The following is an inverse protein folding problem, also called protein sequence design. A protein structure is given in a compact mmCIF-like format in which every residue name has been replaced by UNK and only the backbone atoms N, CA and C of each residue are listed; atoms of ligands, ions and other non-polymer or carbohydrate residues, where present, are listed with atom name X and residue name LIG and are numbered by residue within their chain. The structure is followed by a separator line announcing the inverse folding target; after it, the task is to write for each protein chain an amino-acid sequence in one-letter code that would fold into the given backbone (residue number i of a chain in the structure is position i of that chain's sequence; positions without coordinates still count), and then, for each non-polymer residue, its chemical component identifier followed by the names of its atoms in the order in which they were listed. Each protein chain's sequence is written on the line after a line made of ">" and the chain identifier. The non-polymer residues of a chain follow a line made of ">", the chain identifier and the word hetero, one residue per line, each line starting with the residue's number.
data_IF_054098126909
#
_entry.id   IF_054098126909
#
_cell.length_a   1.000
_cell.length_b   1.000
_cell.length_c   1.000
_cell.angle_alpha   90.00
_cell.angle_beta   90.00
_cell.angle_gamma   90.00
#
_symmetry.space_group_name_H-M   'P 1'
#
loop_
_entity.id
_entity.type
_entity.pdbx_description
1 polymer ?
#
# COMPACT_ATOMS: atom_id res chain seq x y z
N UNK A 1 17.42 -44.38 -25.57
CA UNK A 1 16.38 -45.91 -24.66
C UNK A 1 16.53 -45.76 -23.17
N UNK A 2 16.79 -44.05 -22.90
CA UNK A 2 17.46 -43.58 -21.83
C UNK A 2 16.00 -42.94 -21.14
N UNK A 3 15.12 -42.48 -19.88
CA UNK A 3 14.47 -42.35 -19.02
C UNK A 3 13.17 -43.15 -18.61
N UNK A 4 13.65 -44.44 -17.81
CA UNK A 4 12.47 -44.64 -17.17
C UNK A 4 12.75 -45.34 -15.76
N UNK A 5 14.65 -45.27 -15.34
CA UNK A 5 14.71 -45.91 -14.16
C UNK A 5 15.17 -44.67 -12.99
N UNK A 6 14.74 -43.46 -13.03
CA UNK A 6 14.65 -42.39 -12.25
C UNK A 6 13.61 -42.06 -11.34
N UNK A 7 12.66 -43.35 -11.01
CA UNK A 7 11.18 -42.67 -10.50
C UNK A 7 11.29 -44.54 -9.12
N UNK A 8 11.94 -44.60 -8.82
CA UNK A 8 12.21 -45.60 -7.65
C UNK A 8 13.00 -45.14 -6.15
N UNK A 9 13.50 -43.74 -6.23
CA UNK A 9 14.32 -43.01 -5.03
C UNK A 9 13.33 -42.24 -4.46
N UNK A 10 12.42 -41.91 -3.98
CA UNK A 10 11.96 -40.66 -3.35
C UNK A 10 10.41 -41.35 -2.48
N UNK A 11 10.75 -42.39 -1.66
CA UNK A 11 9.92 -43.11 -0.95
C UNK A 11 10.63 -43.80 0.36
N UNK A 12 11.57 -42.41 0.91
CA UNK A 12 12.51 -43.15 2.09
C UNK A 12 13.00 -42.27 2.73
N UNK A 13 12.76 -41.12 2.66
CA UNK A 13 13.19 -39.61 2.96
C UNK A 13 12.01 -38.64 4.05
N UNK A 14 10.78 -39.57 4.81
CA UNK A 14 10.32 -39.01 6.18
C UNK A 14 9.61 -40.00 6.58
N UNK A 15 10.90 -40.31 7.49
CA UNK A 15 10.69 -41.25 8.83
C UNK A 15 11.39 -40.79 9.78
N UNK A 16 12.39 -40.12 9.84
CA UNK A 16 12.99 -39.35 10.48
C UNK A 16 12.97 -38.43 11.01
N UNK A 17 13.08 -37.73 12.29
CA UNK A 17 12.76 -36.11 12.84
C UNK A 17 11.84 -36.25 13.23
N UNK A 18 10.89 -36.78 14.21
CA UNK A 18 10.19 -36.47 15.42
C UNK A 18 10.46 -37.13 16.23
N UNK A 19 11.28 -36.63 17.47
CA UNK A 19 11.83 -36.62 18.46
C UNK A 19 12.20 -35.18 19.28
N UNK A 20 11.75 -33.98 19.69
CA UNK A 20 12.14 -33.96 21.05
C UNK A 20 10.97 -33.69 21.84
N UNK A 21 11.81 -34.32 23.28
CA UNK A 21 11.02 -34.85 24.61
C UNK A 21 10.59 -33.40 25.25
N UNK A 22 9.25 -34.50 25.95
CA UNK A 22 8.84 -33.62 27.08
C UNK A 22 9.88 -32.93 28.38
N UNK A 23 9.58 -31.51 28.59
CA UNK A 23 10.44 -30.87 29.82
C UNK A 23 9.27 -31.10 30.60
N UNK A 24 9.53 -31.56 31.80
CA UNK A 24 8.67 -31.47 32.98
C UNK A 24 9.25 -30.38 34.19
N UNK A 25 8.43 -29.69 35.07
CA UNK A 25 9.04 -28.52 35.49
C UNK A 25 9.26 -29.31 36.92
N UNK A 26 10.44 -29.08 37.55
CA UNK A 26 11.18 -29.57 39.32
C UNK A 26 10.82 -27.98 39.72
N UNK A 27 10.14 -29.17 40.79
CA UNK A 27 9.54 -28.50 42.26
C UNK A 27 10.70 -27.62 43.13
N UNK A 28 9.94 -26.66 43.81
CA UNK A 28 11.17 -25.21 44.35
C UNK A 28 11.56 -26.41 45.58
N UNK A 29 12.85 -26.21 46.01
CA UNK A 29 13.75 -26.22 47.38
C UNK A 29 13.47 -25.14 48.18
N UNK A 30 13.01 -25.42 49.42
CA UNK A 30 13.00 -24.66 50.08
C UNK A 30 14.02 -24.75 51.61
N UNK A 31 14.72 -23.62 51.81
CA UNK A 31 15.39 -23.28 52.84
C UNK A 31 15.70 -22.06 54.00
N UNK A 32 15.00 -22.35 55.04
CA UNK A 32 15.04 -21.55 55.57
C UNK A 32 16.38 -21.62 56.83
N UNK A 33 17.15 -20.28 56.98
CA UNK A 33 17.55 -20.10 58.38
C UNK A 33 18.45 -18.03 58.37
N UNK A 34 17.81 -18.11 59.55
CA UNK A 34 18.59 -17.02 60.11
C UNK A 34 19.22 -15.85 60.08
N UNK A 35 18.43 -14.46 60.65
CA UNK A 35 18.97 -13.05 60.50
C UNK A 35 20.60 -12.99 61.28
N UNK A 36 21.51 -11.96 60.60
CA UNK A 36 22.46 -11.12 61.31
C UNK A 36 22.43 -9.83 61.05
N UNK A 37 22.41 -8.53 61.94
CA UNK A 37 22.17 -7.25 62.47
C UNK A 37 23.53 -7.32 61.64
N UNK A 38 23.63 -6.26 60.54
CA UNK A 38 24.68 -5.18 60.14
C UNK A 38 24.04 -3.96 59.90
N UNK A 39 24.38 -2.86 60.42
CA UNK A 39 24.15 -0.90 60.40
C UNK A 39 24.85 -0.59 60.03
N UNK A 40 24.70 -0.07 58.74
CA UNK A 40 24.72 0.61 57.99
C UNK A 40 24.10 2.03 56.88
N UNK A 41 24.50 2.84 57.17
CA UNK A 41 23.78 4.44 56.86
C UNK A 41 23.17 4.19 55.42
N UNK A 42 21.82 5.00 55.23
CA UNK A 42 21.04 5.43 54.38
C UNK A 42 21.57 6.38 53.49
N UNK A 43 22.37 6.57 52.56
CA UNK A 43 22.51 7.71 51.55
C UNK A 43 21.52 8.04 50.19
N UNK A 44 20.44 8.69 50.72
CA UNK A 44 19.35 8.61 49.82
C UNK A 44 19.77 9.24 48.33
N UNK A 45 20.32 8.08 47.45
CA UNK A 45 20.19 8.68 45.87
C UNK A 45 18.68 8.23 45.57
N UNK A 46 17.92 9.27 45.70
CA UNK A 46 16.72 8.99 44.75
C UNK A 46 17.23 9.16 43.32
N UNK A 47 17.17 7.41 42.54
CA UNK A 47 16.78 7.38 41.40
C UNK A 47 15.34 7.54 40.79
N UNK A 48 15.34 8.76 40.80
CA UNK A 48 13.98 9.62 40.16
C UNK A 48 14.11 8.19 38.35
N UNK A 49 13.95 7.10 38.76
CA UNK A 49 13.12 6.17 37.23
C UNK A 49 12.23 6.77 37.58
N UNK A 50 11.76 7.97 36.11
CA UNK A 50 10.56 8.54 35.58
C UNK A 50 10.90 7.26 34.68
N UNK A 51 10.31 5.93 34.80
CA UNK A 51 10.09 5.27 33.12
C UNK A 51 8.87 6.37 32.94
N UNK A 52 9.07 7.51 31.51
CA UNK A 52 8.22 7.92 30.51
C UNK A 52 7.37 6.91 30.09
N UNK A 53 6.38 6.79 30.62
CA UNK A 53 4.81 6.31 30.37
C UNK A 53 5.45 6.77 28.74
N UNK A 54 5.85 5.78 28.02
CA UNK A 54 5.57 6.61 26.05
C UNK A 54 4.22 6.26 25.97
N UNK A 55 3.15 7.37 26.31
CA UNK A 55 1.80 7.53 25.81
C UNK A 55 2.05 6.85 24.40
N UNK A 56 1.32 5.41 24.13
CA UNK A 56 1.33 5.21 22.81
C UNK A 56 -0.15 5.94 22.59
N UNK A 57 0.50 7.37 21.37
CA UNK A 57 -0.35 8.11 20.87
C UNK A 57 -1.15 7.42 19.92
N UNK A 58 -2.24 6.66 19.98
CA UNK A 58 -3.62 6.36 19.19
C UNK A 58 -3.83 7.22 18.93
N UNK A 59 -4.34 7.14 17.28
CA UNK A 59 -5.37 8.17 16.68
C UNK A 59 -6.52 7.68 16.19
N UNK A 60 -7.43 8.53 15.92
CA UNK A 60 -8.82 7.31 15.74
C UNK A 60 -9.12 8.71 14.77
N UNK A 61 -10.42 8.15 13.69
CA UNK A 61 -10.90 9.03 12.53
C UNK A 61 -12.38 9.62 13.25
N UNK A 62 -13.05 10.45 12.60
CA UNK A 62 -13.91 10.90 12.67
C UNK A 62 -14.57 11.25 10.84
N UNK A 63 -15.50 10.20 10.68
CA UNK A 63 -16.00 10.37 9.18
C UNK A 63 -17.29 11.51 8.87
N UNK A 64 -17.57 12.05 8.18
CA UNK A 64 -18.18 12.95 7.84
C UNK A 64 -18.98 13.32 6.35
N UNK A 65 -20.12 13.01 6.21
CA UNK A 65 -20.62 13.43 4.60
C UNK A 65 -20.58 11.77 3.94
N UNK A 66 -21.45 11.82 2.51
CA UNK A 66 -21.34 10.23 2.31
C UNK A 66 -19.87 10.05 1.88
N UNK A 67 -19.33 8.40 1.85
CA UNK A 67 -18.43 7.81 1.01
C UNK A 67 -18.76 8.02 -0.58
N UNK A 68 -17.94 8.09 -0.96
CA UNK A 68 -17.83 8.45 -2.59
C UNK A 68 -18.77 9.48 -2.60
N UNK A 69 -18.82 11.03 -2.10
CA UNK A 69 -19.22 12.19 -2.63
C UNK A 69 -18.35 13.27 -2.56
N UNK A 70 -18.69 14.61 -2.98
CA UNK A 70 -18.00 15.91 -3.16
C UNK A 70 -17.96 16.25 -1.37
N UNK A 71 -18.90 15.39 -0.45
CA UNK A 71 -19.01 15.80 0.76
C UNK A 71 -17.94 15.19 1.54
N UNK A 72 -17.63 13.92 1.43
CA UNK A 72 -16.79 13.18 2.08
C UNK A 72 -15.81 13.73 3.04
N UNK A 73 -15.42 13.51 4.09
CA UNK A 73 -14.40 14.19 4.99
C UNK A 73 -14.09 13.01 6.07
N UNK A 74 -12.66 12.71 6.09
CA UNK A 74 -11.95 12.16 7.42
C UNK A 74 -11.40 12.95 8.38
N UNK A 75 -11.93 13.28 9.34
CA UNK A 75 -11.22 14.39 9.96
C UNK A 75 -10.67 13.49 11.03
N UNK A 76 -9.37 13.36 12.11
CA UNK A 76 -8.15 12.85 13.01
C UNK A 76 -9.20 13.14 13.93
N UNK A 77 -8.35 12.35 15.43
CA UNK A 77 -8.46 12.64 17.02
C UNK A 77 -7.28 12.32 17.35
N UNK A 78 -7.29 13.00 18.84
CA UNK A 78 -5.89 12.27 19.51
C UNK A 78 -6.69 11.27 20.45
N UNK A 79 -5.72 10.61 21.38
CA UNK A 79 -6.29 9.76 22.29
C UNK A 79 -7.00 10.52 23.02
N UNK A 80 -7.15 11.31 23.31
CA UNK A 80 -7.53 12.49 24.36
C UNK A 80 -9.12 12.91 23.91
N UNK A 81 -9.54 12.44 22.68
CA UNK A 81 -10.81 13.30 21.71
C UNK A 81 -10.27 14.50 20.84
N UNK A 82 -9.50 15.14 21.25
CA UNK A 82 -9.38 16.68 20.31
C UNK A 82 -9.35 16.14 18.76
N UNK A 83 -10.15 17.25 18.08
CA UNK A 83 -9.87 16.98 16.98
C UNK A 83 -8.10 17.65 16.61
N UNK A 84 -7.63 16.92 15.99
CA UNK A 84 -5.64 17.26 15.29
C UNK A 84 -5.93 17.10 13.50
N UNK A 85 -5.06 17.87 13.01
CA UNK A 85 -4.81 17.91 11.63
C UNK A 85 -3.69 17.12 11.39
N UNK A 86 -3.92 16.16 10.36
CA UNK A 86 -3.01 15.03 10.13
C UNK A 86 -2.13 15.79 9.75
N UNK A 87 -1.70 16.94 8.82
CA UNK A 87 -0.68 17.61 8.52
C UNK A 87 0.24 18.19 9.61
N UNK A 88 -0.71 18.57 10.42
CA UNK A 88 0.49 19.63 11.71
C UNK A 88 0.45 19.01 12.74
N UNK A 89 -0.80 18.41 13.48
CA UNK A 89 -0.79 17.85 14.69
C UNK A 89 -0.17 16.46 14.92
N UNK A 90 0.02 15.50 14.34
CA UNK A 90 0.61 14.35 13.92
C UNK A 90 2.21 14.55 14.14
N UNK A 91 3.10 13.97 15.37
CA UNK A 91 4.29 14.39 15.09
C UNK A 91 4.75 13.40 13.87
N UNK A 92 6.08 14.17 12.90
CA UNK A 92 7.04 13.20 12.05
C UNK A 92 7.25 11.99 12.29
N UNK A 93 8.12 12.18 13.80
CA UNK A 93 8.95 11.36 14.56
C UNK A 93 8.05 10.22 15.85
N UNK A 94 7.99 9.26 15.63
CA UNK A 94 7.08 8.53 16.51
C UNK A 94 8.12 8.19 17.52
N UNK A 95 9.35 8.32 17.45
CA UNK A 95 10.56 7.61 18.78
C UNK A 95 11.35 9.03 18.93
N UNK A 96 11.86 8.90 20.10
CA UNK A 96 13.12 10.13 20.33
C UNK A 96 14.17 9.94 19.30
N UNK A 97 14.72 8.73 19.11
CA UNK A 97 15.73 8.34 17.95
C UNK A 97 15.65 8.96 16.84
N UNK A 98 14.36 9.25 16.31
CA UNK A 98 14.00 9.70 15.26
C UNK A 98 14.20 8.54 13.78
N UNK A 99 14.06 7.50 14.04
CA UNK A 99 14.57 6.19 13.53
C UNK A 99 13.10 5.79 12.92
N UNK A 100 11.85 6.17 13.12
CA UNK A 100 10.49 5.47 12.93
C UNK A 100 9.81 7.16 13.19
N UNK A 101 9.00 6.78 12.10
CA UNK A 101 8.29 8.01 12.13
C UNK A 101 6.41 7.64 11.42
N UNK A 102 5.53 8.12 12.21
CA UNK A 102 4.29 8.45 11.63
C UNK A 102 3.77 8.35 10.25
N UNK A 103 3.17 7.43 9.71
CA UNK A 103 2.82 7.66 8.28
C UNK A 103 1.02 8.06 8.63
N UNK A 104 0.28 8.81 7.50
CA UNK A 104 -1.01 8.73 7.48
C UNK A 104 -1.29 8.56 6.18
N UNK A 105 -2.40 7.11 5.97
CA UNK A 105 -2.34 6.87 5.46
C UNK A 105 -3.71 6.79 4.73
N UNK A 106 -3.64 7.04 3.43
CA UNK A 106 -4.93 8.16 2.62
C UNK A 106 -5.71 7.08 1.54
N UNK A 107 -4.56 6.30 1.13
CA UNK A 107 -5.16 5.28 0.06
C UNK A 107 -4.84 3.96 0.59
N UNK A 108 -5.91 3.24 0.49
CA UNK A 108 -5.60 1.40 0.77
C UNK A 108 -5.02 0.73 -0.07
N UNK A 109 -4.09 0.15 -0.05
CA UNK A 109 -3.39 -0.82 -1.43
C UNK A 109 -5.12 -1.45 -2.13
N UNK A 110 -4.30 -1.50 -3.76
CA UNK A 110 -5.62 -1.93 -4.00
C UNK A 110 -7.19 -1.33 -4.03
N UNK A 111 -7.43 0.02 -4.05
CA UNK A 111 -8.59 0.87 -4.50
C UNK A 111 -7.82 1.89 -5.02
N UNK A 112 -9.08 2.91 -5.37
CA UNK A 112 -9.10 3.63 -7.13
C UNK A 112 -9.29 5.28 -6.58
N UNK A 113 -9.56 4.93 -5.31
CA UNK A 113 -10.56 6.94 -4.91
C UNK A 113 -9.15 7.59 -4.91
N UNK A 114 -8.89 8.98 -5.79
CA UNK A 114 -7.08 9.10 -5.17
C UNK A 114 -7.78 10.45 -3.70
N UNK A 115 -7.49 9.70 -2.72
CA UNK A 115 -8.18 10.63 -1.53
C UNK A 115 -6.61 11.07 -1.01
N UNK A 116 -6.34 12.16 -0.33
CA UNK A 116 -5.49 13.29 -0.11
C UNK A 116 -5.99 13.71 1.65
N UNK A 117 -4.92 14.07 1.89
CA UNK A 117 -4.74 15.38 2.80
C UNK A 117 -4.98 16.79 2.60
N UNK A 118 -6.29 17.37 2.49
CA UNK A 118 -7.10 18.30 1.80
C UNK A 118 -6.22 19.37 2.62
N UNK A 119 -5.19 20.09 1.92
CA UNK A 119 -4.24 21.64 2.50
C UNK A 119 -4.91 22.69 2.65
N UNK A 120 -6.75 22.84 1.99
CA UNK A 120 -6.87 24.20 1.98
C UNK A 120 -8.24 23.91 2.93
N UNK A 121 -8.26 23.13 3.47
CA UNK A 121 -9.63 22.97 4.56
C UNK A 121 -9.47 22.83 5.77
N UNK A 122 -9.95 23.46 6.42
CA UNK A 122 -9.52 23.32 8.33
C UNK A 122 -9.21 22.12 8.79
N UNK A 123 -8.11 22.08 9.62
CA UNK A 123 -7.88 20.72 10.35
C UNK A 123 -7.57 20.14 9.14
N UNK A 124 -7.17 20.45 8.16
CA UNK A 124 -6.52 18.99 6.65
C UNK A 124 -7.36 17.52 6.65
N UNK A 125 -8.98 17.35 6.65
CA UNK A 125 -9.28 16.24 7.10
C UNK A 125 -9.05 15.69 5.70
N UNK A 126 -8.73 14.42 5.51
CA UNK A 126 -8.44 13.65 3.85
C UNK A 126 -9.95 13.44 3.42
N UNK A 127 -9.78 14.01 1.70
CA UNK A 127 -10.61 14.04 1.06
C UNK A 127 -10.25 13.27 -0.07
N UNK A 128 -11.66 13.26 -1.28
CA UNK A 128 -11.44 12.43 -2.43
C UNK A 128 -11.11 13.84 -3.69
N UNK A 129 -9.86 13.93 -4.28
CA UNK A 129 -9.40 14.69 -5.50
C UNK A 129 -11.14 14.84 -6.55
N UNK A 130 -10.78 16.04 -6.75
CA UNK A 130 -11.67 16.76 -7.43
C UNK A 130 -11.41 17.07 -8.98
N UNK A 131 -11.94 16.45 -10.08
CA UNK A 131 -10.78 16.83 -11.54
C UNK A 131 -12.48 17.23 -12.39
N UNK A 132 -12.52 18.38 -12.83
CA UNK A 132 -13.64 18.58 -13.47
C UNK A 132 -15.03 18.51 -13.00
N UNK A 133 -15.03 18.89 -11.39
CA UNK A 133 -16.61 18.38 -11.30
C UNK A 133 -16.97 16.88 -10.24
N UNK A 134 -15.88 15.55 -11.10
CA UNK A 134 -16.08 14.61 -10.55
C UNK A 134 -14.73 14.58 -9.67
N UNK A 135 -15.44 13.11 -8.67
CA UNK A 135 -14.27 12.34 -8.29
C UNK A 135 -13.62 11.98 -8.97
N UNK A 136 -12.13 11.90 -8.61
CA UNK A 136 -10.99 11.59 -9.05
C UNK A 136 -10.99 9.83 -8.68
N UNK A 137 -10.44 9.17 -9.54
CA UNK A 137 -10.20 7.79 -9.42
C UNK A 137 -9.45 7.27 -10.46
N UNK A 138 -7.72 6.77 -10.14
CA UNK A 138 -7.00 6.23 -10.45
C UNK A 138 -7.14 5.30 -11.20
N UNK A 139 -6.94 5.16 -12.79
CA UNK A 139 -7.39 4.01 -13.23
C UNK A 139 -6.30 3.01 -13.17
N UNK A 140 -6.99 1.83 -13.31
CA UNK A 140 -6.50 0.27 -13.38
C UNK A 140 -5.54 0.20 -14.76
N UNK A 141 -3.85 0.19 -14.20
CA UNK A 141 -3.31 -0.05 -15.95
C UNK A 141 -2.49 -1.54 -15.62
N UNK A 142 -2.71 -2.19 -16.12
CA UNK A 142 -2.11 -3.60 -16.46
C UNK A 142 -1.24 -3.71 -16.47
N UNK A 143 -0.55 -4.49 -15.41
CA UNK A 143 -1.03 -5.22 -14.63
C UNK A 143 -1.64 -5.08 -13.34
N UNK A 144 -1.39 -3.68 -13.27
CA UNK A 144 -1.87 -3.14 -11.73
C UNK A 144 -3.25 -2.68 -11.52
N UNK A 145 -3.63 -2.95 -10.21
CA UNK A 145 -5.32 -2.58 -9.41
C UNK A 145 -4.78 -1.90 -8.66
N UNK A 146 -5.34 -0.35 -8.95
CA UNK A 146 -5.23 0.56 -8.00
C UNK A 146 -4.16 0.82 -7.93
N UNK A 147 -3.62 1.25 -6.45
CA UNK A 147 -2.65 1.70 -5.85
C UNK A 147 -1.70 0.32 -5.39
N UNK A 148 -0.83 0.34 -6.01
CA UNK A 148 0.25 -1.12 -5.35
C UNK A 148 0.69 -1.22 -4.22
N UNK A 149 0.29 0.14 -3.33
CA UNK A 149 0.71 0.37 -2.01
C UNK A 149 0.20 0.69 -1.03
N UNK A 150 0.30 0.92 0.19
CA UNK A 150 -0.59 1.75 0.82
C UNK A 150 -0.15 2.40 0.83
N UNK A 151 -0.96 3.73 0.20
CA UNK A 151 -0.18 5.12 0.28
C UNK A 151 -0.30 6.22 1.15
N UNK A 152 0.32 7.43 1.31
CA UNK A 152 -0.19 8.48 1.74
C UNK A 152 0.62 8.96 2.15
N UNK A 153 0.81 10.38 3.45
CA UNK A 153 1.91 11.15 3.27
C UNK A 153 2.56 11.23 4.83
N UNK A 154 4.14 11.72 4.74
CA UNK A 154 4.50 11.82 6.26
C UNK A 154 3.74 13.44 6.60
N UNK A 155 3.44 13.24 7.92
CA UNK A 155 2.81 14.37 8.46
C UNK A 155 3.77 15.78 8.91
N UNK A 156 3.64 16.87 9.36
CA UNK A 156 4.65 17.72 9.44
C UNK A 156 6.55 18.04 8.32
N UNK A 157 6.05 17.79 6.95
CA UNK A 157 6.88 17.81 6.04
C UNK A 157 5.96 18.09 5.32
N UNK A 158 6.73 19.52 3.85
CA UNK A 158 5.84 20.15 2.75
C UNK A 158 7.21 20.08 2.08
N UNK A 159 6.49 19.89 0.88
CA UNK A 159 7.56 20.64 -0.68
C UNK A 159 7.46 21.47 -0.90
N UNK A 160 8.13 22.97 -0.23
CA UNK A 160 7.99 24.22 -0.46
C UNK A 160 8.23 24.33 -2.08
N UNK A 161 6.98 24.86 -2.89
CA UNK A 161 6.85 25.41 -4.24
C UNK A 161 7.59 26.19 -4.88
N UNK A 162 8.72 27.24 -3.83
CA UNK A 162 10.02 28.06 -4.30
C UNK A 162 11.27 27.33 -4.08
N UNK A 163 11.30 25.64 -3.01
CA UNK A 163 12.39 25.22 -3.26
C UNK A 163 12.70 24.33 -4.60
N UNK A 164 13.94 24.79 -5.11
CA UNK A 164 14.27 24.01 -6.12
C UNK A 164 15.11 23.08 -5.91
N UNK A 165 14.96 21.55 -6.25
CA UNK A 165 15.67 20.89 -5.92
C UNK A 165 16.94 20.53 -6.90
N UNK A 166 17.95 20.23 -6.48
CA UNK A 166 19.30 20.66 -7.28
C UNK A 166 19.46 19.86 -8.50
N UNK A 167 19.11 18.35 -7.84
CA UNK A 167 19.69 17.48 -9.15
C UNK A 167 18.23 17.15 -10.04
N UNK A 168 17.23 18.03 -10.16
CA UNK A 168 15.55 18.00 -10.89
C UNK A 168 15.47 19.35 -11.72
N UNK A 169 15.96 20.62 -11.14
CA UNK A 169 15.71 21.68 -11.41
C UNK A 169 13.92 22.30 -11.57
N UNK A 170 13.44 21.32 -10.45
CA UNK A 170 11.77 21.53 -10.72
C UNK A 170 11.78 21.92 -8.80
N UNK A 171 10.42 22.83 -8.93
CA UNK A 171 10.15 22.93 -7.79
C UNK A 171 9.33 21.70 -6.81
N UNK A 172 9.52 21.87 -5.51
CA UNK A 172 8.20 21.10 -5.05
C UNK A 172 6.94 21.55 -5.47
N UNK A 173 6.00 20.40 -4.58
CA UNK A 173 4.68 20.19 -5.60
C UNK A 173 3.71 20.87 -4.92
N UNK A 174 3.83 21.40 -3.46
CA UNK A 174 3.20 22.35 -2.75
C UNK A 174 2.38 21.29 -1.26
N UNK A 175 2.71 19.76 -1.50
CA UNK A 175 1.99 18.68 -0.84
C UNK A 175 3.06 18.16 0.00
N UNK A 176 2.45 17.69 1.69
CA UNK A 176 2.95 16.59 2.50
C UNK A 176 3.62 15.61 1.61
N UNK A 177 5.08 14.98 1.71
CA UNK A 177 6.41 14.21 1.41
C UNK A 177 5.24 12.96 1.47
N UNK A 178 5.38 12.71 -0.09
CA UNK A 178 4.30 11.50 -0.36
C UNK A 178 5.46 9.85 0.19
N UNK A 179 4.25 8.89 0.15
CA UNK A 179 4.83 7.64 0.93
C UNK A 179 4.08 6.86 0.28
N UNK A 180 5.11 5.32 -0.38
CA UNK A 180 4.69 4.08 -0.34
C UNK A 180 5.01 3.20 1.04
N UNK A 181 3.98 2.27 1.05
CA UNK A 181 4.02 1.93 2.37
C UNK A 181 4.03 0.36 1.61
N UNK A 182 4.73 -0.71 2.13
CA UNK A 182 4.81 -1.55 0.88
C UNK A 182 4.52 -3.32 1.80
N UNK A 183 4.18 -2.65 3.20
CA UNK A 183 4.42 -4.26 3.96
C UNK A 183 3.03 -4.83 3.77
N UNK A 184 2.82 -6.27 3.92
CA UNK A 184 1.60 -7.12 3.76
C UNK A 184 0.32 -6.42 3.77
N UNK A 185 -0.16 -5.95 4.86
CA UNK A 185 -1.36 -5.48 5.42
C UNK A 185 -1.85 -4.32 4.43
N UNK A 186 -2.96 -4.48 4.44
CA UNK A 186 -4.12 -3.62 3.75
C UNK A 186 -3.97 -2.20 4.28
N UNK A 187 -3.82 -1.49 4.86
CA UNK A 187 -3.84 -0.38 6.03
C UNK A 187 -5.61 0.65 5.25
N UNK A 188 -6.31 0.49 6.78
CA UNK A 188 -7.26 1.72 6.69
C UNK A 188 -6.81 2.99 5.84
N UNK A 189 -8.04 3.86 5.28
CA UNK A 189 -7.59 5.26 5.23
C UNK A 189 -7.79 6.15 6.57
N UNK A 190 -6.79 6.93 6.28
CA UNK A 190 -7.32 7.61 7.95
C UNK A 190 -6.16 6.98 9.17
N UNK A 191 -5.71 5.83 8.77
CA UNK A 191 -4.84 5.07 9.49
C UNK A 191 -3.59 5.91 10.24
N UNK A 192 -2.82 6.01 10.94
CA UNK A 192 -2.05 6.72 11.40
C UNK A 192 -0.44 5.41 11.88
N UNK A 193 -0.30 5.28 11.35
CA UNK A 193 0.88 3.74 11.65
C UNK A 193 2.17 4.26 11.59
N UNK A 194 3.07 3.52 12.15
CA UNK A 194 4.57 3.45 12.47
C UNK A 194 5.39 3.35 11.22
N UNK A 195 6.10 3.61 10.53
CA UNK A 195 6.77 2.91 9.55
C UNK A 195 8.39 3.31 9.44
N UNK A 196 9.14 2.78 9.10
CA UNK A 196 10.75 3.12 9.01
C UNK A 196 11.16 2.85 7.42
N UNK A 197 11.97 3.90 6.79
CA UNK A 197 12.20 4.43 5.88
C UNK A 197 13.17 3.36 5.17
N UNK A 198 12.81 3.20 4.14
CA UNK A 198 13.85 1.96 2.99
C UNK A 198 14.69 2.88 1.82
N UNK A 199 13.99 4.00 1.13
CA UNK A 199 14.50 4.59 0.10
C UNK A 199 13.87 5.40 -0.32
N UNK A 200 13.88 6.33 -1.00
CA UNK A 200 13.24 7.46 -1.83
C UNK A 200 13.15 6.98 -3.46
N UNK A 201 11.97 7.34 -4.21
CA UNK A 201 12.04 7.63 -5.70
C UNK A 201 12.07 9.30 -6.21
N UNK A 202 12.66 10.13 -6.86
CA UNK A 202 12.71 11.11 -7.71
C UNK A 202 11.45 11.14 -8.59
N UNK A 203 10.26 11.34 -8.78
CA UNK A 203 8.86 11.58 -10.14
C UNK A 203 9.05 13.33 -10.21
N UNK A 204 8.94 13.25 -11.38
CA UNK A 204 9.21 14.77 -12.20
C UNK A 204 7.44 14.37 -12.37
N UNK A 205 6.51 15.30 -11.75
CA UNK A 205 5.21 15.17 -12.20
C UNK A 205 4.58 16.60 -12.71
N UNK A 206 4.41 16.73 -14.04
CA UNK A 206 4.32 17.81 -14.81
C UNK A 206 5.09 19.18 -14.53
N UNK A 207 6.43 18.74 -14.24
CA UNK A 207 7.21 20.07 -14.25
C UNK A 207 7.57 20.41 -12.44
N UNK A 208 7.28 19.67 -11.54
CA UNK A 208 7.75 19.69 -10.15
C UNK A 208 7.89 18.61 -9.51
N UNK A 209 9.06 19.00 -8.69
CA UNK A 209 10.00 17.35 -7.86
C UNK A 209 8.10 16.80 -7.01
N UNK A 210 8.28 15.84 -7.39
CA UNK A 210 7.30 15.12 -6.16
C UNK A 210 8.08 13.45 -5.81
N UNK A 211 8.59 13.48 -4.33
CA UNK A 211 9.04 12.51 -3.90
C UNK A 211 8.53 11.30 -3.51
N UNK A 212 8.65 10.26 -3.60
CA UNK A 212 8.04 8.75 -3.36
C UNK A 212 8.84 8.19 -2.13
N UNK A 213 8.76 8.65 -0.90
CA UNK A 213 9.57 7.66 0.25
C UNK A 213 9.06 6.51 0.25
N UNK A 214 10.08 5.57 0.16
CA UNK A 214 9.49 4.01 -0.01
C UNK A 214 9.70 3.56 1.92
N UNK A 215 9.11 3.22 2.22
CA UNK A 215 8.29 2.83 4.14
C UNK A 215 7.87 1.19 4.35
N UNK A 216 8.12 0.63 5.07
CA UNK A 216 7.40 -0.49 5.38
C UNK A 216 6.97 0.11 6.93
N UNK A 217 5.89 -0.89 7.43
CA UNK A 217 5.48 -0.56 8.99
C UNK A 217 6.30 -1.91 9.23
N UNK A 218 6.44 -0.95 10.74
CA UNK A 218 7.33 -1.28 11.99
C UNK A 218 7.29 -3.07 11.99
N UNK A 219 5.52 -3.19 12.50
CA UNK A 219 5.03 -4.25 12.39
C UNK A 219 4.78 -5.43 11.76
N UNK A 220 5.20 -4.79 9.98
CA UNK A 220 5.36 -6.58 8.99
C UNK A 220 6.43 -7.35 9.60
N UNK A 221 6.32 -8.25 9.46
CA UNK A 221 7.20 -9.52 9.62
C UNK A 221 8.54 -9.38 8.91
N UNK A 222 8.35 -8.51 7.66
CA UNK A 222 9.47 -8.56 6.95
C UNK A 222 10.41 -7.08 7.42
N UNK A 223 9.79 -6.15 8.16
CA UNK A 223 10.57 -5.16 8.66
C UNK A 223 12.02 -5.32 8.99
N UNK A 224 11.72 -6.53 10.04
CA UNK A 224 13.32 -6.81 10.01
C UNK A 224 14.28 -6.89 9.61
N UNK A 225 14.32 -7.84 8.47
CA UNK A 225 14.79 -8.13 7.41
C UNK A 225 15.09 -6.67 6.24
N UNK A 226 14.25 -5.62 6.18
CA UNK A 226 14.81 -4.31 5.50
C UNK A 226 15.11 -3.17 5.56
N UNK A 227 16.40 -3.05 5.36
CA UNK A 227 16.99 -2.06 6.62
C UNK A 227 17.56 -0.39 5.71
N UNK A 228 17.61 -1.01 4.44
CA UNK A 228 17.67 -0.14 3.20
C UNK A 228 17.01 -0.66 1.84
N UNK A 229 17.39 0.12 0.91
CA UNK A 229 16.38 -0.42 -0.42
C UNK A 229 16.53 -0.90 -1.04
N UNK A 230 17.68 -1.65 -1.35
CA UNK A 230 18.68 -3.36 -1.91
C UNK A 230 17.84 -4.34 -1.00
N UNK A 231 17.31 -4.29 -0.18
CA UNK A 231 16.68 -5.46 0.74
C UNK A 231 14.96 -5.40 -0.04
N UNK A 232 14.36 -4.35 -0.33
CA UNK A 232 13.43 -4.17 -1.38
C UNK A 232 13.11 -5.43 -2.00
N UNK A 233 14.34 -5.07 -3.09
CA UNK A 233 14.61 -5.71 -4.24
C UNK A 233 14.48 -7.50 -3.63
N UNK A 234 15.88 -7.44 -2.82
CA UNK A 234 16.10 -8.70 -2.43
C UNK A 234 15.02 -10.06 -1.76
N UNK A 235 14.42 -9.04 -0.75
CA UNK A 235 12.75 -9.63 -0.91
C UNK A 235 11.31 -9.64 -1.43
N UNK A 236 11.55 -8.88 -2.51
CA UNK A 236 10.42 -8.78 -3.54
C UNK A 236 10.97 -8.12 -4.72
N UNK A 237 11.46 -9.18 -5.48
CA UNK A 237 12.24 -8.91 -7.12
C UNK A 237 11.50 -8.22 -7.65
N UNK A 238 11.78 -7.55 -8.52
CA UNK A 238 10.90 -6.54 -9.58
C UNK A 238 9.78 -5.38 -9.29
N UNK A 239 9.66 -5.45 -8.23
CA UNK A 239 8.37 -4.79 -6.81
C UNK A 239 9.08 -2.88 -7.33
N UNK A 240 10.15 -2.70 -7.46
CA UNK A 240 11.07 -1.54 -7.37
C UNK A 240 10.50 -0.76 -8.62
N UNK A 241 10.77 -1.97 -9.51
CA UNK A 241 10.20 -1.71 -10.90
C UNK A 241 9.01 -1.41 -11.38
N UNK A 242 8.25 -2.23 -10.68
CA UNK A 242 6.58 -1.98 -10.92
C UNK A 242 6.08 -0.82 -10.17
N UNK A 243 7.14 -0.46 -9.38
CA UNK A 243 6.51 1.25 -8.63
C UNK A 243 7.24 2.49 -9.77
N UNK A 244 8.47 2.02 -10.37
CA UNK A 244 8.78 2.89 -11.24
C UNK A 244 7.64 2.63 -12.32
N UNK A 245 7.32 1.63 -13.15
CA UNK A 245 6.38 1.80 -13.99
C UNK A 245 4.94 2.12 -13.67
N UNK A 246 4.48 1.96 -12.74
CA UNK A 246 2.98 2.27 -12.08
C UNK A 246 3.18 4.12 -12.37
N UNK A 247 4.32 4.98 -11.66
CA UNK A 247 4.20 6.22 -11.27
C UNK A 247 4.54 6.77 -13.10
N UNK A 248 5.17 6.45 -13.89
CA UNK A 248 5.56 6.52 -15.47
C UNK A 248 4.09 6.56 -15.82
N UNK A 249 2.90 6.08 -15.74
CA UNK A 249 2.11 5.45 -16.87
C UNK A 249 0.67 5.70 -15.92
N UNK A 250 0.80 6.14 -14.74
CA UNK A 250 -0.79 6.08 -14.03
C UNK A 250 -1.74 6.92 -14.72
N UNK A 251 -1.32 8.40 -15.03
CA UNK A 251 -1.62 9.43 -15.69
C UNK A 251 -1.98 9.61 -17.09
N UNK A 252 -1.75 8.21 -18.12
CA UNK A 252 -1.40 7.98 -19.75
C UNK A 252 -3.11 7.73 -20.03
N UNK A 253 -3.74 6.95 -19.22
CA UNK A 253 -5.78 6.70 -19.41
C UNK A 253 -6.11 8.10 -19.13
N UNK A 254 -5.59 9.16 -18.89
CA UNK A 254 -6.25 10.32 -18.60
C UNK A 254 -5.81 11.48 -19.91
N UNK A 255 -5.47 10.95 -20.76
CA UNK A 255 -4.24 11.73 -21.88
C UNK A 255 -3.28 12.25 -21.33
N UNK A 256 -2.49 12.34 -20.40
CA UNK A 256 -1.56 13.01 -20.49
C UNK A 256 -0.07 12.16 -20.33
N UNK A 257 0.95 12.97 -21.10
CA UNK A 257 2.25 11.89 -21.09
C UNK A 257 2.84 11.39 -20.07
N UNK A 258 3.57 10.20 -20.06
CA UNK A 258 4.27 9.43 -19.41
C UNK A 258 4.96 10.38 -18.42
N UNK A 259 5.22 10.16 -16.90
CA UNK A 259 5.65 10.89 -16.43
C UNK A 259 6.85 10.74 -16.31
N UNK A 260 8.14 11.41 -15.72
CA UNK A 260 9.73 11.71 -15.71
C UNK A 260 10.11 11.59 -14.52
N UNK A 261 11.37 10.64 -14.58
CA UNK A 261 11.92 10.63 -13.38
C UNK A 261 13.71 11.10 -13.05
N UNK A 262 14.28 11.47 -11.91
CA UNK A 262 15.38 12.46 -11.76
C UNK A 262 16.19 10.66 -11.35
N UNK A 263 17.49 10.86 -11.52
CA UNK A 263 18.42 9.50 -11.40
C UNK A 263 17.85 8.39 -12.53
N UNK A 264 17.53 8.25 -13.58
CA UNK A 264 16.69 7.45 -14.05
C UNK A 264 15.70 6.83 -14.11
N UNK A 265 14.92 6.88 -13.23
CA UNK A 265 14.07 6.03 -11.77
C UNK A 265 14.92 5.45 -11.05
N UNK A 266 16.13 5.20 -10.73
CA UNK A 266 16.42 4.45 -9.48
C UNK A 266 15.86 4.87 -8.02
N UNK A 267 16.09 4.68 -7.23
CA UNK A 267 15.19 4.30 -6.02
C UNK A 267 16.36 4.68 -5.08
N UNK A 268 16.72 5.97 -4.78
CA UNK A 268 17.73 6.25 -3.93
C UNK A 268 17.74 5.86 -2.00
N UNK A 269 19.12 5.33 -1.93
CA UNK A 269 19.11 4.63 -0.55
C UNK A 269 18.43 5.32 1.16
N UNK A 270 17.93 4.45 1.86
CA UNK A 270 17.65 5.46 3.35
C UNK A 270 18.34 6.69 3.56
N UNK A 271 19.64 6.69 3.78
CA UNK A 271 20.61 7.51 3.74
C UNK A 271 19.97 9.26 3.05
N UNK A 272 19.85 8.48 1.78
CA UNK A 272 19.18 9.83 1.06
C UNK A 272 17.77 10.64 0.99
N UNK A 273 16.88 8.96 1.39
CA UNK A 273 15.89 9.67 1.87
C UNK A 273 15.57 10.20 2.69
N UNK A 274 16.08 10.27 4.12
CA UNK A 274 16.04 10.83 5.27
C UNK A 274 16.47 12.26 5.26
N UNK A 275 17.56 12.41 4.23
CA UNK A 275 18.02 14.06 3.70
C UNK A 275 16.27 14.91 3.37
N UNK A 276 16.04 14.10 2.79
CA UNK A 276 15.14 14.87 1.60
C UNK A 276 14.03 15.06 2.56
N UNK A 277 13.51 14.09 3.84
CA UNK A 277 12.11 13.78 4.62
C UNK A 277 12.68 14.47 5.61
N UNK A 278 13.79 15.55 5.86
CA UNK A 278 14.65 16.42 7.05
C UNK A 278 14.55 17.69 6.18
N UNK A 279 14.41 17.98 4.97
CA UNK A 279 14.72 18.78 4.23
C UNK A 279 13.21 19.40 4.55
N UNK A 280 12.34 18.26 3.84
CA UNK A 280 10.72 18.74 3.82
C UNK A 280 10.20 19.19 5.00
N UNK A 281 11.09 18.71 6.29
CA UNK A 281 10.63 18.86 7.44
C UNK A 281 11.01 20.16 8.17
N UNK A 282 12.25 20.67 7.51
CA UNK A 282 12.16 22.04 7.71
C UNK A 282 12.08 22.81 7.02
N UNK A 283 11.56 22.69 5.58
CA UNK A 283 10.14 23.76 4.98
C UNK A 283 8.82 23.85 5.60
N UNK A 284 8.67 22.45 6.41
CA UNK A 284 6.85 22.60 7.42
C UNK A 284 7.49 23.21 7.69
N UNK A 285 8.56 23.20 9.05
CA UNK A 285 8.85 24.49 10.20
C UNK A 285 9.14 25.53 10.04
N UNK A 286 9.07 26.15 9.03
CA UNK A 286 9.28 27.80 8.60
C UNK A 286 7.80 28.13 7.83
N UNK A 287 7.25 27.22 7.24
CA UNK A 287 5.87 27.76 6.74
C UNK A 287 4.81 28.09 8.35
N UNK A 288 4.89 26.44 9.09
CA UNK A 288 3.90 26.77 10.32
C UNK A 288 4.47 27.91 11.47
N UNK A 289 5.66 27.94 11.35
CA UNK A 289 6.11 29.28 12.10
C UNK A 289 6.07 30.88 11.56
N UNK A 290 5.52 30.77 10.35
CA UNK A 290 4.92 31.74 9.70
C UNK A 290 6.48 32.47 9.26
N UNK A 291 7.52 31.89 8.82
CA UNK A 291 8.85 32.33 8.39
C UNK A 291 8.87 32.62 7.04
N UNK A 292 8.00 31.87 5.97
CA UNK A 292 7.45 32.03 4.97
C UNK A 292 6.01 31.93 4.57
N UNK A 293 5.73 32.03 3.00
CA UNK A 293 4.05 32.58 2.85
C UNK A 293 3.95 30.56 2.88
N UNK A 294 2.22 30.47 3.30
CA UNK A 294 1.78 29.16 3.37
C UNK A 294 0.99 28.78 2.15
N UNK A 295 1.28 29.75 1.01
CA UNK A 295 0.94 29.39 -0.17
C UNK A 295 -0.71 28.75 -0.15
N UNK A 296 -1.69 29.57 0.45
CA UNK A 296 -2.95 29.04 0.82
C UNK A 296 -3.12 27.84 2.12
N UNK A 297 -2.36 27.35 2.41
CA UNK A 297 -2.32 26.04 3.41
C UNK A 297 -3.16 26.53 4.27
N UNK A 298 -4.50 25.85 5.16
CA UNK A 298 -4.97 26.10 6.42
C UNK A 298 -4.09 25.50 7.40
N UNK A 299 -3.52 26.57 7.90
CA UNK A 299 -2.46 25.58 8.91
C UNK A 299 -3.21 25.74 10.80
N UNK A 300 -4.08 25.99 10.70
CA UNK A 300 -4.99 25.91 11.83
C UNK A 300 -4.71 24.25 12.49
N UNK A 301 -4.28 24.44 13.79
CA UNK A 301 -3.69 23.11 14.32
C UNK A 301 -4.05 23.30 16.15
N UNK A 302 -3.75 22.24 17.20
CA UNK A 302 -4.10 21.83 18.37
C UNK A 302 -2.96 22.12 19.69
N UNK A 303 -2.03 21.47 18.36
CA UNK A 303 -0.84 21.10 19.39
C UNK A 303 0.45 21.58 18.49
N UNK A 304 0.26 21.81 18.36
CA UNK A 304 1.66 22.35 17.45
C UNK A 304 2.64 23.72 18.13
N UNK A 305 3.25 23.59 19.45
CA UNK A 305 3.79 24.98 20.40
C UNK A 305 4.05 25.93 19.42
N UNK A 306 5.26 25.82 18.47
CA UNK A 306 5.68 27.30 17.80
C UNK A 306 4.55 28.11 16.46
N UNK A 307 3.31 27.13 16.75
CA UNK A 307 2.61 27.45 16.19
C UNK A 307 1.71 28.63 16.16
N UNK A 308 1.62 30.49 15.27
CA UNK A 308 0.76 31.19 16.00
C UNK A 308 -0.33 30.67 15.23
N UNK A 309 -1.12 29.97 14.81
CA UNK A 309 -2.07 29.13 13.88
C UNK A 309 -2.60 28.30 14.98
N UNK A 310 -2.22 28.08 16.40
CA UNK A 310 -2.53 27.47 17.08
C UNK A 310 -4.09 27.37 17.86
N UNK A 311 -5.64 26.41 17.28
CA UNK A 311 -6.62 26.49 17.97
C UNK A 311 -7.05 25.99 19.45
N UNK A 312 -8.51 26.18 19.52
CA UNK A 312 -8.67 25.75 21.15
C UNK A 312 -9.26 24.15 20.44
N UNK A 313 -9.16 23.27 21.60
CA UNK A 313 -9.66 21.73 20.93
C UNK A 313 -11.00 22.07 20.80
N UNK A 314 -11.78 23.31 21.44
CA UNK A 314 -13.63 23.37 21.42
C UNK A 314 -13.85 24.19 19.94
N UNK A 315 -12.67 24.69 19.16
CA UNK A 315 -12.77 25.03 17.72
C UNK A 315 -12.58 24.37 16.69
N UNK A 316 -11.83 23.42 17.26
CA UNK A 316 -11.43 22.43 16.33
C UNK A 316 -12.47 21.10 16.34
N UNK A 317 -13.13 20.89 17.29
CA UNK A 317 -14.84 20.06 17.41
C UNK A 317 -15.71 20.93 16.72
N UNK A 318 -15.97 22.17 17.02
CA UNK A 318 -16.56 22.89 15.90
C UNK A 318 -16.72 23.11 14.37
N UNK A 319 -15.26 22.86 13.93
CA UNK A 319 -15.38 22.97 12.82
C UNK A 319 -15.55 21.33 12.46
N UNK A 320 -15.01 20.32 12.98
CA UNK A 320 -15.92 18.49 12.58
C UNK A 320 -17.67 18.66 12.69
N UNK A 321 -18.40 19.24 13.93
CA UNK A 321 -19.46 19.73 14.10
C UNK A 321 -20.20 19.79 13.16
N UNK A 322 -19.85 21.42 12.35
CA UNK A 322 -20.23 21.75 11.21
C UNK A 322 -20.38 20.85 9.67
N UNK A 323 -19.74 20.17 9.68
CA UNK A 323 -20.01 18.95 8.73
C UNK A 323 -21.00 18.21 8.24
N UNK A 324 -21.24 18.22 7.23
CA UNK A 324 -22.79 16.84 6.74
C UNK A 324 -22.67 16.18 8.16
N UNK A 325 -23.32 14.92 8.07
CA UNK A 325 -23.67 13.88 8.97
C UNK A 325 -22.94 12.86 8.28
N UNK A 326 -22.20 11.44 8.74
CA UNK A 326 -22.14 10.30 7.82
C UNK A 326 -22.62 10.29 7.55
N UNK A 327 -22.97 9.29 6.13
CA UNK A 327 -24.27 8.79 5.57
C UNK A 327 -23.76 7.27 4.78
N UNK A 328 -23.95 6.79 4.59
CA UNK A 328 -23.92 5.60 3.59
C UNK A 328 -22.91 5.57 2.38
N UNK A 329 -22.52 5.27 1.91
CA UNK A 329 -21.66 5.50 0.75
C UNK A 329 -22.55 5.32 -0.37
N UNK A 330 -22.08 6.23 -1.24
CA UNK A 330 -23.02 6.31 -2.52
C UNK A 330 -22.35 5.30 -3.65
N UNK A 331 -22.91 4.61 -4.45
CA UNK A 331 -22.77 3.52 -5.30
C UNK A 331 -21.26 3.93 -6.23
N UNK A 332 -20.57 3.02 -6.70
CA UNK A 332 -19.49 3.74 -7.99
C UNK A 332 -19.72 3.40 -9.41
N UNK A 333 -19.12 3.94 -10.16
CA UNK A 333 -19.59 3.91 -11.56
C UNK A 333 -18.87 2.82 -11.83
N UNK A 334 -19.39 1.55 -12.67
CA UNK A 334 -18.24 0.50 -13.10
C UNK A 334 -17.06 0.50 -14.45
N UNK A 335 -17.17 1.85 -14.56
CA UNK A 335 -15.87 2.24 -15.47
C UNK A 335 -14.55 2.27 -14.26
N UNK A 336 -14.37 2.55 -13.09
CA UNK A 336 -13.40 2.44 -11.96
C UNK A 336 -12.86 1.34 -11.62
N UNK A 337 -13.50 0.21 -11.79
CA UNK A 337 -13.14 -1.26 -12.21
C UNK A 337 -12.25 -1.80 -13.41
N UNK A 338 -12.48 -1.20 -14.44
CA UNK A 338 -11.55 -1.20 -16.23
C UNK A 338 -10.68 -1.20 -15.92
N UNK A 339 -9.90 -2.16 -16.38
CA UNK A 339 -8.96 -2.15 -16.67
C UNK A 339 -8.07 -1.43 -18.10
N UNK A 340 -6.69 -1.14 -17.94
CA UNK A 340 -6.37 0.22 -19.59
C UNK A 340 -4.85 -1.12 -19.88
N UNK A 341 -4.44 -1.35 -21.22
CA UNK A 341 -3.44 -1.78 -21.33
C UNK A 341 -2.68 -0.41 -21.98
N UNK A 342 -1.41 -0.62 -21.53
CA UNK A 342 -0.40 0.43 -22.19
C UNK A 342 0.61 -0.37 -22.82
N UNK A 343 0.58 -0.19 -24.44
CA UNK A 343 1.56 -0.93 -25.00
C UNK A 343 2.59 0.20 -25.38
N UNK A 344 4.02 -0.64 -24.64
CA UNK A 344 5.11 0.22 -24.89
C UNK A 344 6.59 -1.15 -25.23
N UNK A 345 5.76 -2.12 -24.57
CA UNK A 345 6.24 -3.66 -24.61
C UNK A 345 6.09 -3.88 -26.05
N UNK A 346 6.72 -4.17 -26.39
CA UNK A 346 7.07 -4.94 -27.98
C UNK A 346 6.55 -6.34 -27.45
N UNK A 347 5.36 -6.68 -27.44
CA UNK A 347 4.83 -8.55 -26.99
C UNK A 347 6.01 -8.90 -28.42
N UNK A 348 7.06 -9.39 -27.68
CA UNK A 348 8.09 -10.35 -28.81
C UNK A 348 7.24 -11.82 -28.58
N UNK A 349 6.23 -11.88 -29.41
CA UNK A 349 5.93 -13.26 -29.44
C UNK A 349 6.42 -14.32 -28.68
N UNK A 350 5.81 -13.88 -27.08
CA UNK A 350 5.13 -15.21 -26.61
C UNK A 350 4.06 -15.79 -27.29
N UNK A 351 3.96 -16.78 -27.78
CA UNK A 351 3.03 -17.79 -28.08
C UNK A 351 2.57 -18.21 -26.84
N UNK A 352 1.53 -17.31 -26.62
CA UNK A 352 0.45 -17.87 -25.48
C UNK A 352 0.27 -19.71 -25.97
N UNK A 353 1.22 -20.49 -25.44
CA UNK A 353 1.00 -22.00 -25.99
C UNK A 353 0.39 -22.16 -24.70
N UNK A 354 -0.96 -22.13 -25.21
CA UNK A 354 -2.28 -23.07 -24.37
C UNK A 354 -1.81 -24.71 -24.54
N UNK A 355 -1.43 -25.05 -23.94
CA UNK A 355 -1.36 -26.63 -23.95
C UNK A 355 -2.84 -27.27 -23.32
N UNK A 356 -3.72 -27.90 -25.17
CA UNK A 356 -5.07 -28.22 -25.05
C UNK A 356 -4.51 -29.96 -25.11
N UNK A 357 -4.46 -30.35 -23.79
CA UNK A 357 -4.52 -31.83 -23.53
C UNK A 357 -5.98 -32.05 -23.17
N UNK A 358 -6.10 -33.21 -24.68
CA UNK A 358 -7.21 -33.79 -24.54
C UNK A 358 -6.97 -34.70 -23.91
N UNK A 359 -7.77 -35.72 -23.33
CA UNK A 359 -8.16 -36.85 -22.63
C UNK A 359 -7.60 -38.22 -22.99
N UNK A 360 -6.86 -38.38 -24.26
CA UNK A 360 -6.22 -39.31 -25.36
C UNK A 360 -4.57 -38.81 -25.41
N UNK A 361 -4.16 -38.04 -25.43
CA UNK A 361 -2.62 -38.03 -25.30
C UNK A 361 -2.24 -38.12 -26.22
N UNK A 362 -2.71 -37.37 -27.77
CA UNK A 362 -1.89 -37.99 -29.03
C UNK A 362 -2.76 -36.35 -30.07
N UNK A 363 -1.90 -35.64 -29.90
CA UNK A 363 -1.73 -34.76 -31.48
C UNK A 363 -1.53 -33.24 -30.73
N UNK A 364 -0.57 -32.65 -31.34
CA UNK A 364 -0.24 -30.85 -31.20
C UNK A 364 -0.81 -30.27 -32.33
N UNK A 365 -2.33 -29.80 -31.72
CA UNK A 365 -2.66 -28.84 -33.05
C UNK A 365 -2.02 -27.47 -33.09
N UNK A 366 -1.19 -26.98 -33.83
CA UNK A 366 -0.66 -26.19 -34.53
C UNK A 366 -1.62 -25.02 -34.45
N UNK A 367 -1.98 -24.25 -33.79
CA UNK A 367 -2.98 -23.16 -33.88
C UNK A 367 -2.06 -21.86 -34.69
N UNK A 368 -2.62 -21.74 -35.78
CA UNK A 368 -2.40 -20.45 -37.09
C UNK A 368 -3.03 -19.33 -36.31
N UNK A 369 -2.28 -18.69 -36.18
CA UNK A 369 -2.57 -16.70 -35.97
C UNK A 369 -4.23 -16.58 -36.06
N UNK A 370 -4.62 -16.28 -35.02
CA UNK A 370 -6.14 -15.61 -34.91
C UNK A 370 -6.36 -13.94 -34.87
N UNK A 371 -5.66 -13.72 -36.09
CA UNK A 371 -6.38 -11.68 -36.11
C UNK A 371 -7.53 -12.23 -36.94
N UNK A 372 -8.37 -12.23 -35.59
CA UNK A 372 -10.07 -11.96 -35.94
C UNK A 372 -10.16 -10.70 -34.62
N UNK A 373 -10.05 -9.50 -35.45
CA UNK A 373 -11.56 -8.72 -35.29
C UNK A 373 -12.84 -8.62 -33.61
N UNK A 374 -11.55 -7.75 -32.56
CA UNK A 374 -12.75 -7.38 -31.22
C UNK A 374 -14.15 -6.99 -31.98
N UNK A 375 -14.88 -7.47 -32.22
CA UNK A 375 -16.38 -7.16 -32.19
C UNK A 375 -17.20 -7.01 -31.19
N UNK A 376 -18.01 -5.45 -30.43
CA UNK A 376 -18.84 -5.22 -29.57
C UNK A 376 -19.61 -6.40 -29.14
N UNK A 377 -19.30 -7.23 -27.83
CA UNK A 377 -20.57 -7.70 -27.43
C UNK A 377 -20.82 -6.78 -26.51
N UNK A 378 -22.14 -6.80 -26.69
CA UNK A 378 -23.04 -6.42 -26.05
C UNK A 378 -23.60 -7.14 -25.02
N UNK A 379 -23.48 -7.33 -23.60
CA UNK A 379 -24.38 -8.02 -22.63
C UNK A 379 -25.25 -7.38 -21.81
N UNK A 380 -26.13 -8.35 -22.15
CA UNK A 380 -27.89 -8.24 -21.39
C UNK A 380 -28.06 -9.08 -20.09
N UNK A 381 -28.27 -8.46 -19.19
CA UNK A 381 -28.96 -9.23 -18.14
C UNK A 381 -27.85 -9.64 -17.25
N UNK A 382 -28.20 -9.45 -16.00
CA UNK A 382 -27.93 -9.50 -14.53
C UNK A 382 -28.11 -10.91 -14.40
N UNK A 383 -27.71 -11.99 -14.12
CA UNK A 383 -27.43 -13.47 -13.64
C UNK A 383 -26.66 -12.93 -12.44
N UNK A 384 -27.12 -13.76 -10.82
CA UNK A 384 -26.72 -13.91 -9.74
C UNK A 384 -25.65 -15.51 -9.51
N UNK A 385 -24.83 -15.38 -9.64
CA UNK A 385 -24.18 -16.56 -9.70
C UNK A 385 -23.91 -17.50 -8.83
N UNK A 386 -23.69 -18.53 -8.17
CA UNK A 386 -23.54 -19.33 -7.92
C UNK A 386 -22.57 -19.33 -6.76
N UNK A 387 -23.05 -19.61 -5.28
CA UNK A 387 -21.99 -19.16 -3.83
C UNK A 387 -20.72 -19.95 -3.80
N UNK A 388 -20.60 -21.21 -4.68
CA UNK A 388 -19.32 -21.69 -4.74
C UNK A 388 -18.13 -21.06 -5.57
N UNK A 389 -17.86 -20.07 -6.43
CA UNK A 389 -17.59 -19.13 -7.11
C UNK A 389 -17.10 -17.98 -6.22
N UNK A 390 -17.61 -17.28 -5.17
CA UNK A 390 -16.83 -16.56 -4.06
C UNK A 390 -16.37 -17.30 -3.57
N UNK A 391 -16.52 -18.55 -2.78
CA UNK A 391 -15.29 -19.08 -2.34
C UNK A 391 -13.99 -19.47 -2.92
N UNK A 392 -13.91 -19.97 -3.82
CA UNK A 392 -12.98 -20.23 -4.51
C UNK A 392 -12.38 -18.98 -4.81
N UNK A 393 -12.75 -17.75 -5.11
CA UNK A 393 -12.51 -16.37 -5.08
C UNK A 393 -11.92 -16.10 -3.75
N UNK A 394 -12.15 -16.30 -3.04
CA UNK A 394 -11.40 -16.22 -1.55
C UNK A 394 -10.06 -16.77 -1.55
N UNK A 395 -10.58 -18.20 -1.80
CA UNK A 395 -8.96 -19.16 -1.70
C UNK A 395 -8.06 -18.35 -2.72
N UNK A 396 -8.54 -18.43 -4.08
CA UNK A 396 -7.37 -17.68 -4.92
C UNK A 396 -6.99 -16.44 -3.93
N UNK A 397 -7.33 -15.38 -3.86
CA UNK A 397 -7.32 -14.63 -2.64
C UNK A 397 -6.24 -14.98 -2.06
N UNK A 398 -6.24 -16.08 -1.47
CA UNK A 398 -4.69 -16.66 -0.17
C UNK A 398 -3.61 -17.38 -0.79
N UNK A 399 -4.24 -17.83 -1.97
CA UNK A 399 -3.18 -18.41 -2.90
C UNK A 399 -1.79 -18.14 -3.51
N UNK A 400 -2.42 -16.37 -4.07
CA UNK A 400 -1.46 -16.26 -5.20
C UNK A 400 -0.96 -14.69 -4.63
N UNK A 401 0.41 -14.39 -3.70
CA UNK A 401 0.29 -13.26 -3.37
C UNK A 401 0.93 -12.58 -4.52
N UNK A 402 1.73 -12.65 -5.83
CA UNK A 402 1.98 -12.52 -6.72
C UNK A 402 1.98 -12.64 -8.11
N UNK A 403 0.50 -13.18 -8.54
CA UNK A 403 0.43 -13.05 -10.15
C UNK A 403 -1.08 -12.23 -10.16
N UNK A 404 -1.09 -11.21 -10.30
CA UNK A 404 -2.41 -10.38 -10.96
C UNK A 404 -2.86 -10.64 -12.26
N UNK A 405 -2.27 -11.21 -13.03
CA UNK A 405 -2.33 -11.61 -14.21
C UNK A 405 -3.45 -12.85 -14.07
N UNK A 406 -3.29 -13.99 -13.35
CA UNK A 406 -4.09 -15.35 -12.98
C UNK A 406 -5.29 -14.62 -12.41
N UNK A 407 -5.17 -13.72 -11.28
CA UNK A 407 -6.54 -13.35 -11.10
C UNK A 407 -7.47 -12.37 -11.57
N UNK A 408 -6.40 -11.09 -12.38
CA UNK A 408 -7.87 -10.82 -13.75
C UNK A 408 -8.29 -11.83 -14.77
N UNK A 409 -7.37 -12.51 -15.06
CA UNK A 409 -8.10 -13.41 -16.26
C UNK A 409 -9.12 -14.44 -15.54
N UNK A 410 -8.73 -14.93 -14.60
CA UNK A 410 -10.07 -15.91 -13.61
C UNK A 410 -11.09 -15.12 -13.10
N UNK A 411 -11.36 -13.35 -13.04
CA UNK A 411 -11.95 -12.79 -12.98
C UNK A 411 -12.82 -12.50 -14.01
N UNK A 412 -12.26 -12.47 -15.29
CA UNK A 412 -12.59 -11.83 -16.65
C UNK A 412 -13.29 -13.37 -17.07
N UNK A 413 -13.20 -14.59 -17.06
CA UNK A 413 -13.71 -15.77 -17.62
C UNK A 413 -14.83 -16.29 -16.87
N UNK A 414 -14.52 -16.08 -15.55
CA UNK A 414 -15.65 -15.83 -14.24
C UNK A 414 -16.80 -15.13 -15.39
N UNK A 415 -16.63 -13.29 -15.61
CA UNK A 415 -17.91 -12.90 -15.94
C UNK A 415 -18.11 -12.94 -17.46
N UNK A 416 -17.76 -13.66 -18.20
CA UNK A 416 -18.01 -14.24 -19.49
C UNK A 416 -18.65 -15.89 -19.36
N UNK A 417 -18.90 -16.32 -18.07
CA UNK A 417 -19.28 -17.79 -17.99
C UNK A 417 -18.71 -18.54 -19.15
N UNK A 418 -17.70 -18.75 -18.79
CA UNK A 418 -16.76 -19.34 -20.04
C UNK A 418 -15.62 -20.71 -19.32
N UNK A 419 -16.60 -21.01 -17.78
CA UNK A 419 -15.87 -22.40 -17.07
C UNK A 419 -16.90 -23.28 -16.88
N UNK A 420 -16.17 -24.64 -16.86
CA UNK A 420 -17.24 -25.52 -16.71
C UNK A 420 -16.37 -26.62 -15.69
N UNK A 421 -15.45 -27.27 -15.79
CA UNK A 421 -14.51 -27.68 -14.80
C UNK A 421 -13.57 -27.38 -14.25
N UNK A 422 -13.09 -27.64 -12.71
CA UNK A 422 -12.14 -27.47 -11.95
C UNK A 422 -10.70 -28.17 -12.24
N UNK A 423 -9.38 -27.53 -12.54
CA UNK A 423 -8.28 -28.21 -12.06
C UNK A 423 -7.06 -26.63 -12.70
N UNK A 424 -6.91 -26.28 -11.34
CA UNK A 424 -5.70 -24.97 -11.24
C UNK A 424 -4.17 -25.98 -10.67
N UNK A 425 -3.50 -25.67 -11.93
CA UNK A 425 -2.14 -26.45 -11.53
C UNK A 425 -0.88 -25.11 -11.25
N UNK A 426 -0.55 -25.11 -10.01
CA UNK A 426 0.02 -23.82 -9.70
C UNK A 426 1.68 -24.38 -9.75
N UNK A 427 2.28 -24.12 -10.43
CA UNK A 427 4.18 -24.54 -10.19
C UNK A 427 4.76 -23.65 -9.84
N UNK A 428 5.90 -24.00 -8.61
CA UNK A 428 6.23 -22.77 -8.42
C UNK A 428 7.87 -22.78 -8.85
N UNK A 429 8.49 -21.62 -9.41
CA UNK A 429 9.37 -21.43 -9.74
C UNK A 429 10.48 -22.28 -11.00
N UNK A 430 11.53 -21.64 -11.56
CA UNK A 430 11.91 -19.85 -11.55
C UNK A 430 11.03 -19.08 -12.29
N UNK A 431 9.68 -19.09 -13.13
CA UNK A 431 9.52 -18.78 -13.59
C UNK A 431 7.84 -18.81 -12.99
N UNK A 432 7.34 -17.79 -12.47
CA UNK A 432 5.40 -18.30 -11.99
C UNK A 432 4.42 -18.26 -13.25
N UNK A 433 4.55 -19.58 -14.10
CA UNK A 433 3.64 -19.73 -15.40
C UNK A 433 2.37 -19.82 -14.54
N UNK A 434 1.44 -19.33 -14.49
CA UNK A 434 -0.04 -19.92 -14.09
C UNK A 434 -0.77 -19.99 -15.47
N UNK A 435 -1.10 -21.83 -15.36
CA UNK A 435 -1.69 -22.41 -16.21
C UNK A 435 -3.10 -22.50 -15.79
N UNK A 436 -4.35 -21.76 -16.54
CA UNK A 436 -5.56 -22.22 -16.70
C UNK A 436 -5.96 -23.31 -17.50
N UNK A 437 -6.46 -23.73 -17.25
CA UNK A 437 -6.97 -25.49 -17.78
C UNK A 437 -8.49 -25.24 -17.99
N UNK A 438 -8.88 -24.95 -18.86
CA UNK A 438 -10.53 -24.47 -19.26
C UNK A 438 -11.01 -25.78 -20.03
N UNK A 439 -11.78 -26.25 -19.51
CA UNK A 439 -12.24 -27.29 -20.32
C UNK A 439 -13.81 -26.34 -20.85
N UNK A 440 -13.51 -26.75 -22.40
CA UNK A 440 -14.74 -25.53 -23.13
C UNK A 440 -15.71 -26.22 -23.26
N UNK A 441 -17.11 -25.10 -23.16
CA UNK A 441 -18.39 -25.96 -22.85
C UNK A 441 -18.58 -26.85 -24.38
N UNK A 442 -18.60 -28.12 -25.00
CA UNK A 442 -19.15 -28.52 -25.96
C UNK A 442 -19.50 -27.79 -26.86
N UNK A 443 -19.15 -27.31 -28.38
CA UNK A 443 -19.60 -27.17 -29.41
C UNK A 443 -19.72 -28.81 -29.83
N UNK A 444 -20.46 -29.73 -29.28
CA UNK A 444 -20.64 -31.08 -30.19
C UNK A 444 -22.25 -31.01 -29.77
N UNK A 445 -22.81 -29.69 -31.26
CA UNK A 445 -24.13 -30.22 -31.92
C UNK A 445 -24.08 -29.03 -32.95
N UNK A 446 -24.17 -28.52 -34.10
CA UNK A 446 -25.00 -29.97 -35.35
C UNK A 446 -24.17 -29.31 -36.52
N UNK A 447 -24.07 -30.38 -37.57
CA UNK A 447 -24.02 -30.33 -39.28
C UNK A 447 -24.79 -29.34 -39.49
#
# INVERSE_FOLDING_TARGET
>A
MQRVDRIRGITRLFSQVNRYQQLRPKQPVTFATSATHIKQACSARLFSCSSLLQVKMSYGTVERGCPNSLEYRVFFTSSNGNTVSPFHDIPLFANAEKTVMNMVVEIPRWTNSKMEVCKEEKMNPIKQDVKKGALRFVKNVFPHHGYIWNYGALPQTWEDPKHETPETKTMGDNDPLDVCEIGQKVHKRGAVIQVKVLGVMCLIDEGETDWKVIVIDVNDPLANEMNDIEDVEKHMPGFLKATYEWFKIYKIPDGKPENKFAFNGEAKNKEFAMKVVNDCNKQWQQFIGKECDNHGIACENTSVASSPYKITPEDGKKIVDSQPQPGTAKPLADEVLQYRLHSTTPFHSTQLFIPCLTSDGRDLIKIESVEKSLMPIRLDHHEVLPAEYDILEQEMEKALPLSICAFVHFKLMRKCNLLEKKSILVNSWPDPSVVVIVDNKNHSRRI
#
